data_IF_805541870905
#
_entry.id   IF_805541870905
#
_cell.length_a   1.000
_cell.length_b   1.000
_cell.length_c   1.000
_cell.angle_alpha   90.00
_cell.angle_beta   90.00
_cell.angle_gamma   90.00
#
_symmetry.space_group_name_H-M   'P 1'
#
loop_
_entity.id
_entity.type
_entity.pdbx_description
1 polymer ?
#
# COMPACT_ATOMS: atom_id res chain seq x y z
N UNK A 1 34.59 41.65 22.51
CA UNK A 1 33.88 40.10 22.26
C UNK A 1 32.75 40.33 21.16
N UNK A 2 33.11 40.08 20.12
CA UNK A 2 32.29 39.50 19.59
C UNK A 2 30.59 38.70 19.92
N UNK A 3 29.59 39.32 20.10
CA UNK A 3 28.47 38.63 20.62
C UNK A 3 27.27 38.98 19.20
N UNK A 4 27.10 37.29 18.58
CA UNK A 4 25.48 37.82 17.65
C UNK A 4 25.22 36.65 17.63
N UNK A 5 24.39 35.72 17.58
CA UNK A 5 23.54 35.28 16.67
C UNK A 5 21.98 35.03 16.68
N UNK A 6 21.22 35.21 15.87
CA UNK A 6 19.39 35.32 16.00
C UNK A 6 19.63 35.05 14.66
N UNK A 7 18.74 33.73 14.23
CA UNK A 7 18.85 33.39 12.98
C UNK A 7 16.88 33.03 12.97
N UNK A 8 16.89 34.05 11.53
CA UNK A 8 15.60 33.82 11.05
C UNK A 8 15.33 32.82 9.90
N UNK A 9 14.75 32.12 9.74
CA UNK A 9 14.58 31.01 8.72
C UNK A 9 13.14 31.20 7.92
N UNK A 10 13.64 31.80 6.58
CA UNK A 10 12.60 31.56 5.77
C UNK A 10 12.23 30.75 4.66
N UNK A 11 11.18 30.15 5.21
CA UNK A 11 11.08 28.59 4.02
C UNK A 11 10.59 29.01 3.01
N UNK A 12 11.44 28.52 1.57
CA UNK A 12 10.94 28.26 0.23
C UNK A 12 10.73 27.58 0.36
N UNK A 13 10.06 26.42 -0.30
CA UNK A 13 9.75 25.19 -0.41
C UNK A 13 10.14 23.95 -0.55
N UNK A 14 11.90 23.68 -0.64
CA UNK A 14 12.32 22.91 0.24
C UNK A 14 14.06 23.44 0.18
N UNK A 15 14.14 24.56 0.12
CA UNK A 15 15.21 25.37 0.64
C UNK A 15 15.13 26.48 2.07
N UNK A 16 16.15 26.26 3.01
CA UNK A 16 16.04 27.50 3.78
C UNK A 16 17.04 28.33 3.70
N UNK A 17 16.33 29.93 3.34
CA UNK A 17 17.62 30.71 3.40
C UNK A 17 18.01 31.06 4.70
N UNK A 18 18.79 31.15 5.42
CA UNK A 18 20.00 31.69 6.17
C UNK A 18 20.73 32.80 6.33
N UNK A 19 20.07 33.78 6.88
CA UNK A 19 20.87 35.02 6.83
C UNK A 19 22.01 34.77 7.98
N UNK A 20 23.02 35.10 7.62
CA UNK A 20 24.53 35.39 8.27
C UNK A 20 24.80 36.32 8.66
N UNK A 21 24.57 37.47 9.52
CA UNK A 21 24.95 38.73 10.39
C UNK A 21 26.27 38.55 10.83
N UNK A 22 27.06 39.58 10.49
CA UNK A 22 28.19 40.00 11.43
C UNK A 22 27.82 41.32 11.93
N UNK A 23 27.98 41.61 13.20
CA UNK A 23 27.87 43.19 13.73
C UNK A 23 28.94 43.62 14.60
N UNK A 24 29.20 44.47 14.59
CA UNK A 24 30.41 45.42 15.42
C UNK A 24 29.76 45.44 16.97
N UNK A 25 30.63 44.82 18.29
CA UNK A 25 30.08 44.73 19.14
C UNK A 25 30.17 46.08 19.95
N UNK A 26 30.71 47.15 19.95
CA UNK A 26 31.26 48.49 20.28
C UNK A 26 29.52 49.38 19.01
N UNK A 27 29.56 49.40 18.17
CA UNK A 27 28.30 50.36 17.33
C UNK A 27 27.49 49.43 16.10
N UNK A 28 26.25 49.06 16.71
CA UNK A 28 25.71 47.85 15.99
C UNK A 28 24.97 48.61 14.46
N UNK A 29 25.95 49.78 14.30
CA UNK A 29 25.30 50.10 12.80
C UNK A 29 26.22 50.16 11.63
N UNK A 30 27.30 49.50 12.34
CA UNK A 30 28.50 48.49 11.56
C UNK A 30 28.68 47.15 11.40
N UNK A 31 27.76 46.90 10.09
CA UNK A 31 27.12 45.43 9.91
C UNK A 31 27.22 45.27 8.71
N UNK A 32 27.18 43.69 8.75
CA UNK A 32 27.08 43.32 7.23
C UNK A 32 26.57 41.89 7.05
N UNK A 33 26.03 41.45 5.88
CA UNK A 33 24.95 40.23 5.74
C UNK A 33 25.30 39.59 4.75
N UNK A 34 25.43 38.13 4.90
CA UNK A 34 25.49 37.13 3.68
C UNK A 34 24.22 36.33 3.88
N UNK A 35 23.62 35.76 2.83
CA UNK A 35 22.78 34.58 2.99
C UNK A 35 23.63 33.05 2.46
N UNK A 36 23.01 32.19 3.00
CA UNK A 36 23.31 30.82 2.94
C UNK A 36 22.33 30.00 2.24
N UNK A 37 22.06 29.19 1.43
CA UNK A 37 21.34 28.26 1.08
C UNK A 37 21.30 26.73 1.96
N UNK A 38 20.49 26.15 2.55
CA UNK A 38 20.29 24.97 2.83
C UNK A 38 19.18 24.18 2.72
N UNK A 39 20.21 23.24 1.79
CA UNK A 39 18.24 22.03 1.23
C UNK A 39 18.33 20.85 1.80
N UNK A 40 16.74 21.03 2.56
CA UNK A 40 16.90 19.76 3.26
C UNK A 40 16.19 18.85 1.86
N UNK A 41 16.23 17.22 1.55
CA UNK A 41 15.65 16.44 0.69
C UNK A 41 14.92 15.65 1.57
N UNK A 42 13.77 15.67 0.70
CA UNK A 42 12.62 14.68 1.17
C UNK A 42 12.78 13.26 1.32
N UNK A 43 12.45 12.71 2.28
CA UNK A 43 12.08 11.86 2.55
C UNK A 43 11.49 11.02 1.43
N UNK A 44 12.87 9.75 1.34
CA UNK A 44 12.07 8.70 0.16
C UNK A 44 11.11 8.06 0.57
N UNK A 45 9.97 7.94 -0.28
CA UNK A 45 8.92 6.86 -0.08
C UNK A 45 9.56 5.58 0.34
N UNK A 46 9.22 4.55 1.12
CA UNK A 46 9.31 3.04 1.12
C UNK A 46 8.34 2.57 0.81
N UNK A 47 8.71 1.40 -0.22
CA UNK A 47 7.45 -0.06 -0.27
C UNK A 47 7.14 -0.68 1.28
N UNK A 48 6.03 0.04 1.29
CA UNK A 48 5.33 -1.12 2.71
C UNK A 48 4.39 -1.96 1.96
N UNK A 49 4.75 -3.64 2.23
CA UNK A 49 3.49 -4.40 1.82
C UNK A 49 2.81 -4.70 3.01
N UNK A 50 1.31 -5.32 2.73
CA UNK A 50 0.35 -5.43 3.74
C UNK A 50 -0.20 -6.62 2.51
N UNK A 51 -0.88 -7.17 3.63
CA UNK A 51 -1.82 -8.27 3.45
C UNK A 51 -2.59 -8.00 2.40
N UNK A 52 -3.26 -8.26 1.18
CA UNK A 52 -4.32 -8.16 0.52
C UNK A 52 -5.73 -8.69 1.14
N UNK A 53 -6.79 -7.80 1.18
CA UNK A 53 -8.26 -7.98 1.11
C UNK A 53 -9.01 -9.05 0.20
N UNK A 54 -9.02 -10.34 0.45
CA UNK A 54 -9.82 -10.95 0.02
C UNK A 54 -11.60 -11.03 0.13
N UNK A 55 -12.28 -10.78 -0.71
CA UNK A 55 -13.63 -10.71 -0.61
C UNK A 55 -14.59 -11.85 -1.90
N UNK A 56 -15.51 -12.35 -1.56
CA UNK A 56 -15.59 -13.72 -2.49
C UNK A 56 -17.69 -13.21 -2.58
N UNK A 57 -17.75 -13.48 -3.29
CA UNK A 57 -19.30 -13.74 -4.11
C UNK A 57 -19.51 -14.84 -4.66
N UNK A 58 -21.18 -15.60 -4.26
CA UNK A 58 -21.15 -16.84 -5.18
C UNK A 58 -22.05 -16.06 -6.47
N UNK A 59 -21.82 -17.23 -7.09
CA UNK A 59 -22.83 -16.53 -8.64
C UNK A 59 -23.64 -17.11 -8.33
N UNK A 60 -24.71 -18.07 -7.59
CA UNK A 60 -25.70 -18.52 -7.50
C UNK A 60 -26.12 -18.82 -6.67
N UNK A 61 -27.65 -19.18 -6.31
CA UNK A 61 -27.84 -18.75 -4.81
C UNK A 61 -29.01 -20.06 -4.80
N UNK A 62 -28.51 -20.27 -3.29
CA UNK A 62 -29.71 -21.45 -2.78
C UNK A 62 -28.42 -23.17 -2.55
N UNK A 63 -29.29 -24.36 -2.32
CA UNK A 63 -28.56 -25.29 -2.24
C UNK A 63 -28.30 -25.83 -3.32
N UNK A 64 -27.52 -26.79 -3.51
CA UNK A 64 -27.42 -27.68 -4.70
C UNK A 64 -27.24 -28.97 -4.47
N UNK A 65 -27.11 -29.75 -5.45
CA UNK A 65 -27.53 -31.61 -5.44
C UNK A 65 -25.84 -31.50 -5.15
N UNK A 66 -25.22 -32.27 -4.54
CA UNK A 66 -23.89 -33.40 -4.99
C UNK A 66 -23.81 -33.71 -6.04
N UNK A 67 -22.29 -33.08 -6.53
CA UNK A 67 -21.62 -33.34 -7.54
C UNK A 67 -21.57 -31.78 -8.81
N UNK A 68 -22.72 -31.03 -7.71
CA UNK A 68 -22.90 -29.78 -8.61
C UNK A 68 -21.56 -28.34 -8.45
N UNK A 69 -21.75 -27.98 -9.56
CA UNK A 69 -20.64 -27.04 -9.94
C UNK A 69 -20.84 -25.87 -9.38
N UNK A 70 -20.57 -24.88 -8.51
CA UNK A 70 -20.71 -23.68 -8.07
C UNK A 70 -19.52 -22.68 -8.14
N UNK A 71 -20.06 -21.72 -8.95
CA UNK A 71 -19.00 -20.67 -9.15
C UNK A 71 -19.07 -19.21 -8.24
N UNK A 72 -18.03 -19.18 -7.74
CA UNK A 72 -17.45 -17.74 -7.29
C UNK A 72 -16.60 -16.71 -7.78
N UNK A 73 -16.70 -15.57 -7.85
CA UNK A 73 -16.38 -14.33 -7.58
C UNK A 73 -15.33 -13.97 -6.89
N UNK A 74 -14.25 -14.04 -6.79
CA UNK A 74 -13.27 -13.78 -5.76
C UNK A 74 -12.55 -12.45 -6.27
N UNK A 75 -12.63 -11.66 -5.29
CA UNK A 75 -11.72 -9.56 -5.58
C UNK A 75 -10.82 -9.53 -4.50
N UNK A 76 -9.66 -9.73 -4.93
CA UNK A 76 -8.48 -9.19 -4.42
C UNK A 76 -8.39 -7.62 -4.42
N UNK A 77 -7.93 -7.13 -2.76
CA UNK A 77 -7.67 -5.60 -3.08
C UNK A 77 -5.66 -5.38 -2.33
N UNK A 78 -5.28 -4.99 -3.19
CA UNK A 78 -3.80 -5.25 -2.40
C UNK A 78 -3.79 -4.04 -1.69
N UNK A 79 -3.31 -3.80 -0.21
CA UNK A 79 -2.76 -3.13 1.11
C UNK A 79 -1.72 -2.30 0.56
N UNK A 80 -0.65 -2.94 -0.14
CA UNK A 80 0.77 -1.67 -0.29
C UNK A 80 0.03 -0.66 -0.55
N UNK A 81 1.68 -0.40 -0.41
CA UNK A 81 1.62 1.42 -1.13
C UNK A 81 1.97 1.48 -2.15
N UNK A 82 1.52 2.44 -2.92
CA UNK A 82 2.07 2.89 -3.90
C UNK A 82 3.31 2.64 -4.86
N UNK A 83 4.34 3.06 -3.68
CA UNK A 83 5.32 2.74 -4.39
C UNK A 83 6.30 1.20 -4.05
N UNK A 84 5.39 0.10 -3.92
CA UNK A 84 5.38 -1.34 -4.25
C UNK A 84 5.64 -1.31 -5.45
N UNK A 85 6.30 -2.76 -5.88
CA UNK A 85 6.27 -3.30 -7.06
C UNK A 85 4.69 -4.46 -7.41
N UNK A 86 4.49 -4.13 -8.31
CA UNK A 86 3.02 -5.25 -8.58
C UNK A 86 3.47 -6.84 -8.23
N UNK A 87 2.55 -7.29 -7.32
CA UNK A 87 2.66 -8.88 -6.91
C UNK A 87 2.18 -9.71 -7.65
N UNK A 88 2.47 -11.12 -7.93
CA UNK A 88 1.84 -12.21 -8.50
C UNK A 88 0.71 -12.89 -7.60
N UNK A 89 -0.13 -13.03 -7.45
CA UNK A 89 -0.62 -13.49 -6.49
C UNK A 89 -1.91 -15.00 -7.17
N UNK A 90 -1.58 -16.13 -6.19
CA UNK A 90 -2.42 -17.50 -6.29
C UNK A 90 -3.99 -17.25 -5.70
N UNK A 91 -5.02 -17.57 -6.59
CA UNK A 91 -6.27 -18.01 -5.71
C UNK A 91 -6.42 -19.33 -5.90
N UNK A 92 -6.07 -19.88 -4.73
CA UNK A 92 -6.75 -21.13 -4.92
C UNK A 92 -7.92 -21.78 -3.48
N UNK A 93 -8.55 -22.39 -4.21
CA UNK A 93 -9.30 -23.12 -2.89
C UNK A 93 -9.50 -24.38 -2.13
N UNK A 94 -8.96 -24.15 -0.75
CA UNK A 94 -9.06 -25.60 -0.05
C UNK A 94 -10.45 -26.61 0.42
N UNK A 95 -10.51 -27.66 -0.55
CA UNK A 95 -11.66 -28.12 -0.54
C UNK A 95 -11.57 -29.62 -0.03
N UNK A 96 -13.05 -29.93 0.73
CA UNK A 96 -12.90 -30.97 1.43
C UNK A 96 -12.62 -32.51 0.54
N UNK A 97 -12.00 -33.61 0.90
CA UNK A 97 -11.86 -34.79 0.18
C UNK A 97 -12.86 -35.23 -0.82
N UNK A 98 -12.24 -35.51 -2.07
CA UNK A 98 -13.51 -35.67 -3.16
C UNK A 98 -14.05 -34.76 -3.88
N UNK A 99 -13.80 -33.72 -3.22
CA UNK A 99 -14.41 -32.40 -4.21
C UNK A 99 -12.91 -32.41 -5.02
N UNK A 100 -13.50 -30.89 -5.53
CA UNK A 100 -12.71 -30.24 -6.59
C UNK A 100 -12.80 -29.25 -7.02
N UNK A 101 -11.70 -27.97 -7.26
CA UNK A 101 -11.61 -26.76 -7.26
C UNK A 101 -10.49 -26.11 -8.28
N UNK A 102 -10.70 -25.22 -9.09
CA UNK A 102 -9.63 -25.04 -9.93
C UNK A 102 -8.92 -23.05 -9.16
N UNK A 103 -7.67 -23.35 -9.86
CA UNK A 103 -6.62 -22.26 -9.59
C UNK A 103 -6.47 -21.18 -10.46
N UNK A 104 -6.54 -19.90 -9.72
CA UNK A 104 -6.28 -18.41 -10.83
C UNK A 104 -4.86 -17.89 -10.07
N UNK A 105 -4.29 -17.13 -11.36
CA UNK A 105 -3.10 -16.43 -10.78
C UNK A 105 -3.66 -14.45 -11.30
N UNK A 106 -3.00 -13.79 -10.51
CA UNK A 106 -3.77 -12.63 -10.77
C UNK A 106 -2.41 -11.72 -10.56
N UNK A 107 -2.07 -10.80 -11.35
CA UNK A 107 -1.01 -9.63 -11.31
C UNK A 107 -2.13 -8.73 -9.91
N UNK A 108 -1.70 -7.78 -9.42
CA UNK A 108 -1.88 -7.09 -8.34
C UNK A 108 -1.20 -6.16 -8.23
N UNK A 109 -1.36 -4.69 -8.73
CA UNK A 109 -0.83 -3.85 -8.36
C UNK A 109 -0.80 -2.98 -7.30
N UNK A 110 -0.04 -2.16 -6.41
CA UNK A 110 0.09 -1.64 -5.42
C UNK A 110 -1.36 -0.87 -5.45
N UNK A 111 -2.41 -1.27 -4.00
CA UNK A 111 -3.88 -0.50 -4.35
C UNK A 111 -4.60 -0.62 -4.87
N UNK A 112 -4.18 -1.82 -5.70
CA UNK A 112 -5.12 -2.04 -7.33
C UNK A 112 -6.26 -2.82 -6.52
N UNK A 113 -6.84 -3.73 -7.48
CA UNK A 113 -8.23 -4.48 -7.31
C UNK A 113 -8.10 -5.37 -8.72
N UNK A 114 -8.17 -6.55 -8.27
CA UNK A 114 -7.77 -7.61 -9.63
C UNK A 114 -9.27 -8.84 -8.65
N UNK A 115 -10.23 -9.38 -9.76
CA UNK A 115 -10.89 -10.69 -9.64
C UNK A 115 -11.01 -11.65 -11.11
N UNK A 116 -10.94 -12.65 -10.05
CA UNK A 116 -11.27 -14.23 -10.81
C UNK A 116 -12.58 -14.74 -10.61
N UNK A 117 -13.05 -15.89 -11.25
CA UNK A 117 -13.74 -16.80 -11.12
C UNK A 117 -13.09 -18.07 -10.60
N UNK A 118 -13.70 -18.54 -9.54
CA UNK A 118 -13.41 -20.12 -9.07
C UNK A 118 -14.38 -20.80 -8.85
N UNK A 119 -14.18 -21.54 -9.32
CA UNK A 119 -15.56 -22.97 -9.49
C UNK A 119 -14.99 -23.93 -8.65
N UNK A 120 -16.18 -24.71 -7.52
CA UNK A 120 -15.79 -25.57 -6.58
C UNK A 120 -16.71 -26.63 -6.99
N UNK A 121 -16.34 -28.41 -7.50
CA UNK A 121 -17.75 -28.86 -7.56
C UNK A 121 -17.44 -29.74 -6.24
N UNK A 122 -18.03 -30.15 -5.80
CA UNK A 122 -18.70 -30.69 -4.17
C UNK A 122 -18.46 -32.52 -4.97
N UNK A 123 -18.41 -33.37 -3.94
CA UNK A 123 -18.73 -34.69 -4.27
C UNK A 123 -19.50 -35.04 -4.81
N UNK A 124 -20.15 -36.07 -5.38
CA UNK A 124 -21.12 -36.72 -5.63
C UNK A 124 -21.95 -37.76 -4.71
N UNK A 125 -20.97 -37.42 -3.79
CA UNK A 125 -21.04 -38.65 -2.68
C UNK A 125 -21.23 -37.52 -1.28
N UNK A 126 -21.82 -36.08 -1.47
CA UNK A 126 -21.71 -34.96 -0.41
C UNK A 126 -22.68 -35.58 0.66
N UNK A 127 -22.26 -35.25 1.81
CA UNK A 127 -23.62 -35.65 2.61
C UNK A 127 -24.36 -33.89 2.60
N UNK A 128 -25.57 -34.22 2.68
CA UNK A 128 -26.53 -33.01 2.92
C UNK A 128 -25.76 -31.84 4.31
N UNK A 129 -25.06 -30.53 3.78
CA UNK A 129 -24.55 -29.46 5.18
C UNK A 129 -24.33 -28.70 4.64
N UNK A 130 -23.18 -27.82 5.64
CA UNK A 130 -22.54 -26.64 4.75
C UNK A 130 -21.09 -26.87 5.56
N UNK A 131 -20.69 -26.58 4.14
CA UNK A 131 -19.15 -26.83 4.30
C UNK A 131 -18.57 -25.27 4.00
N UNK A 132 -17.45 -25.36 5.00
CA UNK A 132 -16.87 -24.04 5.08
C UNK A 132 -15.84 -23.60 4.42
#
# INVERSE_FOLDING_TARGET
QVVATTYVFNKQETAYEIAIQAVNGADSRYLNQVTANYTVEAPMEVCLLANPVLALTANQSGEVAPGTTVSYTATLTSQDSETCDAAVVDVIANVPDGWTADSNTVTLEPGGKASVKLNVTSSIDASEGVYP
#
